data_IF_270815135896
#
_entry.id   IF_270815135896
#
_cell.length_a   1.000
_cell.length_b   1.000
_cell.length_c   1.000
_cell.angle_alpha   90.00
_cell.angle_beta   90.00
_cell.angle_gamma   90.00
#
_symmetry.space_group_name_H-M   'P 1'
#
loop_
_entity.id
_entity.type
_entity.pdbx_description
1 polymer ?
#
# COMPACT_ATOMS: atom_id res chain seq x y z
N UNK A 1 19.58 -47.81 -5.95
CA UNK A 1 20.13 -48.21 -7.33
C UNK A 1 21.32 -47.00 -7.18
N UNK A 2 22.31 -47.64 -6.69
CA UNK A 2 23.52 -48.67 -7.05
C UNK A 2 24.69 -47.60 -7.89
N UNK A 3 25.44 -47.03 -7.12
CA UNK A 3 26.75 -46.52 -7.98
C UNK A 3 26.90 -47.34 -8.80
N UNK A 4 27.57 -46.82 -9.99
CA UNK A 4 28.49 -47.35 -11.55
C UNK A 4 29.63 -46.41 -11.42
N UNK A 5 30.37 -46.78 -11.81
CA UNK A 5 31.69 -46.00 -12.18
C UNK A 5 31.70 -45.87 -13.82
N UNK A 6 32.49 -44.10 -14.09
CA UNK A 6 33.16 -44.22 -14.72
C UNK A 6 34.89 -43.79 -14.55
N UNK A 7 35.08 -44.54 -15.33
CA UNK A 7 36.40 -44.45 -14.55
C UNK A 7 37.35 -43.55 -15.90
N UNK A 8 37.89 -41.91 -15.09
CA UNK A 8 38.52 -40.57 -15.76
C UNK A 8 39.96 -40.94 -15.80
N UNK A 9 40.12 -41.28 -16.97
CA UNK A 9 41.82 -41.13 -17.35
C UNK A 9 42.34 -40.12 -17.12
N UNK A 10 43.44 -39.62 -16.16
CA UNK A 10 44.12 -38.79 -16.23
C UNK A 10 45.34 -39.05 -17.40
N UNK A 11 45.43 -37.70 -18.17
CA UNK A 11 46.42 -37.28 -19.08
C UNK A 11 46.44 -36.25 -18.96
N UNK A 12 47.88 -35.94 -18.41
CA UNK A 12 48.12 -34.91 -17.94
C UNK A 12 48.96 -33.40 -19.66
N UNK A 13 48.67 -32.23 -19.21
CA UNK A 13 49.56 -31.80 -19.95
C UNK A 13 49.49 -31.15 -21.56
N UNK A 14 48.89 -30.34 -21.63
CA UNK A 14 49.07 -29.39 -22.77
C UNK A 14 49.10 -27.94 -22.61
N UNK A 15 50.29 -27.30 -22.40
CA UNK A 15 50.54 -26.16 -22.60
C UNK A 15 50.39 -25.69 -23.79
N UNK A 16 49.51 -25.04 -23.94
CA UNK A 16 49.33 -23.92 -25.38
C UNK A 16 50.32 -22.69 -25.55
N UNK A 17 50.97 -22.21 -26.31
CA UNK A 17 52.60 -20.98 -26.12
C UNK A 17 51.71 -20.33 -27.17
N UNK A 18 50.99 -19.27 -27.40
CA UNK A 18 50.78 -18.23 -28.40
C UNK A 18 51.65 -16.73 -28.45
N UNK A 19 52.73 -16.85 -29.79
CA UNK A 19 53.56 -15.46 -29.80
C UNK A 19 52.69 -14.75 -29.67
N UNK A 20 53.32 -12.85 -29.03
CA UNK A 20 52.61 -11.90 -29.56
C UNK A 20 53.93 -11.19 -29.85
N UNK A 21 53.66 -10.36 -30.77
CA UNK A 21 54.75 -9.70 -31.93
C UNK A 21 55.79 -9.15 -31.14
N UNK A 22 56.33 -9.23 -29.80
CA UNK A 22 57.40 -8.47 -28.72
C UNK A 22 58.31 -9.07 -27.94
N UNK A 23 57.94 -10.32 -28.56
CA UNK A 23 59.17 -11.67 -27.51
C UNK A 23 58.93 -11.28 -26.11
N UNK A 24 58.25 -11.01 -25.32
CA UNK A 24 57.31 -11.44 -23.69
C UNK A 24 56.66 -12.49 -23.38
N UNK A 25 57.01 -13.20 -23.47
CA UNK A 25 56.36 -14.60 -23.02
C UNK A 25 55.27 -14.14 -21.79
N UNK A 26 53.93 -13.60 -22.26
CA UNK A 26 53.15 -14.23 -21.62
C UNK A 26 52.65 -14.97 -21.34
N UNK A 27 52.89 -16.09 -19.97
CA UNK A 27 52.11 -16.70 -19.50
C UNK A 27 50.57 -16.51 -19.64
N UNK A 28 49.97 -17.07 -20.79
CA UNK A 28 48.57 -17.38 -20.10
C UNK A 28 48.20 -18.68 -19.19
N UNK A 29 47.95 -18.16 -18.42
CA UNK A 29 47.75 -19.10 -17.51
C UNK A 29 46.47 -19.86 -17.67
N UNK A 30 46.49 -21.18 -18.74
CA UNK A 30 45.11 -21.53 -18.73
C UNK A 30 44.41 -22.63 -17.86
N UNK A 31 43.41 -22.11 -17.13
CA UNK A 31 42.94 -22.71 -15.80
C UNK A 31 43.24 -24.06 -16.07
N UNK A 32 43.42 -24.61 -15.44
CA UNK A 32 42.75 -26.15 -15.07
C UNK A 32 41.90 -26.46 -15.54
N UNK A 33 41.12 -27.60 -15.71
CA UNK A 33 39.54 -27.77 -15.82
C UNK A 33 39.28 -27.89 -14.14
N UNK A 34 39.86 -28.30 -13.50
CA UNK A 34 39.22 -28.47 -11.93
C UNK A 34 38.80 -26.63 -11.61
N UNK A 35 40.20 -25.55 -11.89
CA UNK A 35 40.02 -24.45 -11.42
C UNK A 35 38.43 -23.61 -12.56
N UNK A 36 38.69 -23.94 -13.34
CA UNK A 36 37.36 -23.75 -14.55
C UNK A 36 36.13 -24.06 -13.80
N UNK A 37 35.79 -25.44 -13.94
CA UNK A 37 34.73 -26.00 -13.02
C UNK A 37 34.49 -25.33 -11.82
N UNK A 38 35.78 -24.94 -11.36
CA UNK A 38 35.42 -23.89 -9.58
C UNK A 38 34.71 -22.71 -9.40
N UNK A 39 35.34 -21.84 -10.85
CA UNK A 39 34.76 -20.42 -10.93
C UNK A 39 33.83 -20.73 -11.59
N UNK A 40 33.21 -21.48 -12.70
CA UNK A 40 31.64 -21.82 -13.40
C UNK A 40 31.02 -21.76 -12.03
N UNK A 41 31.07 -23.10 -11.07
CA UNK A 41 30.14 -23.33 -9.63
C UNK A 41 29.86 -22.10 -8.76
N UNK A 42 31.14 -21.16 -8.96
CA UNK A 42 31.14 -19.74 -7.90
C UNK A 42 30.28 -18.92 -8.35
N UNK A 43 30.20 -19.00 -10.11
CA UNK A 43 29.62 -17.68 -10.73
C UNK A 43 28.22 -18.64 -10.98
N UNK A 44 27.91 -19.66 -11.13
CA UNK A 44 26.46 -20.27 -10.88
C UNK A 44 26.01 -20.08 -8.93
N UNK A 45 26.60 -20.10 -8.35
CA UNK A 45 26.57 -19.96 -6.82
C UNK A 45 25.82 -18.32 -6.48
N UNK A 46 26.43 -17.72 -7.05
CA UNK A 46 26.39 -15.92 -6.99
C UNK A 46 24.97 -15.76 -8.20
N UNK A 47 24.95 -16.05 -9.29
CA UNK A 47 23.60 -16.26 -9.70
C UNK A 47 22.40 -16.69 -9.18
N UNK A 48 22.59 -17.60 -8.18
CA UNK A 48 21.53 -18.41 -7.54
C UNK A 48 21.28 -17.89 -6.66
N UNK A 49 21.71 -17.08 -5.73
CA UNK A 49 22.16 -16.50 -4.45
C UNK A 49 21.27 -15.07 -4.62
N UNK A 50 21.86 -14.67 -5.69
CA UNK A 50 21.25 -13.33 -6.65
C UNK A 50 19.75 -13.23 -6.66
N UNK A 51 19.34 -14.52 -7.36
CA UNK A 51 18.39 -14.84 -7.92
C UNK A 51 17.10 -15.32 -6.69
N UNK A 52 17.69 -16.22 -5.50
CA UNK A 52 17.18 -16.32 -4.59
C UNK A 52 16.62 -14.81 -4.31
N UNK A 53 17.44 -14.10 -4.01
CA UNK A 53 17.23 -12.98 -2.83
C UNK A 53 16.18 -12.06 -4.00
N UNK A 54 16.19 -12.00 -5.01
CA UNK A 54 15.17 -10.96 -6.00
C UNK A 54 13.64 -11.94 -6.21
N UNK A 55 13.47 -13.28 -5.50
CA UNK A 55 12.62 -13.68 -5.50
C UNK A 55 11.93 -13.77 -4.19
N UNK A 56 12.60 -13.68 -3.06
CA UNK A 56 12.26 -13.40 -1.66
C UNK A 56 11.28 -11.73 -1.73
N UNK A 57 12.23 -10.56 -2.43
CA UNK A 57 12.01 -9.46 -2.37
C UNK A 57 10.38 -9.52 -3.42
N UNK A 58 10.69 -10.22 -4.94
CA UNK A 58 9.40 -10.45 -5.36
C UNK A 58 7.65 -10.94 -4.49
N UNK A 59 8.40 -11.72 -3.60
CA UNK A 59 7.34 -12.75 -2.65
C UNK A 59 6.70 -11.21 -2.06
N UNK A 60 7.58 -10.75 -1.19
CA UNK A 60 7.34 -9.73 0.09
C UNK A 60 6.95 -9.21 -0.54
N UNK A 61 6.96 -8.59 -1.66
CA UNK A 61 6.21 -7.23 -2.75
C UNK A 61 4.66 -7.75 -3.10
N UNK A 62 4.66 -9.02 -3.52
CA UNK A 62 3.11 -9.29 -4.10
C UNK A 62 2.60 -9.57 -2.93
N UNK A 63 2.79 -10.04 -1.47
CA UNK A 63 2.14 -10.22 -0.75
C UNK A 63 1.64 -8.72 -0.01
N UNK A 64 2.71 -8.11 0.08
CA UNK A 64 1.60 -6.28 0.09
C UNK A 64 1.05 -6.18 -0.53
N UNK A 65 1.10 -5.96 -1.58
CA UNK A 65 0.34 -5.48 -2.38
C UNK A 65 -1.06 -6.43 -2.55
N UNK A 66 -0.85 -7.70 -2.31
CA UNK A 66 -2.67 -8.46 -1.93
C UNK A 66 -2.68 -8.00 -1.19
N UNK A 67 -2.48 -7.81 0.01
CA UNK A 67 -3.03 -7.01 1.12
C UNK A 67 -3.79 -5.89 0.92
N UNK A 68 -3.15 -4.95 -0.03
CA UNK A 68 -3.53 -3.75 0.12
C UNK A 68 -4.90 -3.89 -0.58
N UNK A 69 -4.73 -4.57 -1.74
CA UNK A 69 -6.00 -5.21 -2.70
C UNK A 69 -7.01 -5.41 -2.39
N UNK A 70 -6.35 -6.27 -0.81
CA UNK A 70 -7.89 -6.79 0.03
C UNK A 70 -8.52 -5.66 0.79
N UNK A 71 -7.72 -4.93 1.68
CA UNK A 71 -8.29 -3.69 2.36
C UNK A 71 -8.83 -3.02 1.36
N UNK A 72 -9.11 -2.84 0.18
CA UNK A 72 -9.52 -1.32 -0.92
C UNK A 72 -10.53 -2.39 -1.75
N UNK A 73 -10.65 -3.35 -1.47
CA UNK A 73 -11.90 -4.24 -2.53
C UNK A 73 -13.25 -3.64 -2.34
N UNK A 74 -13.58 -3.64 -1.67
CA UNK A 74 -14.94 -2.94 -1.16
C UNK A 74 -15.43 -1.49 -1.07
N UNK A 75 -13.88 -0.58 -1.51
CA UNK A 75 -14.22 0.66 -1.43
C UNK A 75 -15.24 1.01 -2.50
N UNK A 76 -15.78 0.75 -3.54
CA UNK A 76 -16.53 0.93 -4.60
C UNK A 76 -17.97 1.21 -4.12
N UNK A 77 -18.41 -0.10 -3.67
CA UNK A 77 -19.60 -0.15 -2.97
C UNK A 77 -19.61 0.56 -1.18
N UNK A 78 -18.76 1.03 -0.90
CA UNK A 78 -18.45 1.23 0.45
C UNK A 78 -18.41 3.00 -0.17
N UNK A 79 -18.49 3.79 -1.00
CA UNK A 79 -18.78 4.70 -1.71
C UNK A 79 -19.85 5.08 -1.68
N UNK A 80 -20.36 4.10 -2.75
CA UNK A 80 -22.37 4.14 -3.34
C UNK A 80 -22.63 4.24 -2.21
N UNK A 81 -22.87 3.74 -0.84
CA UNK A 81 -23.48 3.64 0.32
C UNK A 81 -23.66 4.86 1.34
N UNK A 82 -22.01 5.62 1.19
CA UNK A 82 -21.82 6.69 1.70
C UNK A 82 -23.15 7.90 1.29
N UNK A 83 -23.82 8.31 0.22
CA UNK A 83 -24.66 9.30 0.57
C UNK A 83 -26.31 8.80 1.25
N UNK A 84 -25.95 7.51 1.47
CA UNK A 84 -27.11 6.93 2.28
C UNK A 84 -26.89 6.72 3.67
N UNK A 85 -26.20 7.13 4.16
CA UNK A 85 -25.76 7.18 5.67
C UNK A 85 -25.80 8.78 5.89
N UNK A 86 -25.22 9.58 5.02
CA UNK A 86 -25.25 11.01 4.79
C UNK A 86 -27.04 11.36 4.91
N UNK A 87 -28.19 10.52 4.27
CA UNK A 87 -29.47 10.61 4.38
C UNK A 87 -29.72 10.32 5.75
N UNK A 88 -29.43 9.60 6.49
CA UNK A 88 -29.65 8.67 8.00
C UNK A 88 -29.27 10.12 8.38
N UNK A 89 -27.96 10.51 8.78
CA UNK A 89 -27.75 12.15 9.63
C UNK A 89 -28.43 13.04 9.35
N UNK A 90 -28.97 13.39 7.78
CA UNK A 90 -30.14 14.36 7.84
C UNK A 90 -31.39 14.00 8.36
N UNK A 91 -31.74 12.74 8.05
CA UNK A 91 -32.97 12.72 8.79
C UNK A 91 -32.81 12.36 10.42
N UNK A 92 -32.18 12.43 10.84
CA UNK A 92 -31.94 12.23 12.12
C UNK A 92 -31.96 13.88 13.05
N UNK A 93 -31.65 14.40 12.04
CA UNK A 93 -31.96 16.14 12.59
C UNK A 93 -33.35 16.30 12.80
N UNK A 94 -33.90 16.21 11.50
CA UNK A 94 -35.71 16.34 11.59
C UNK A 94 -36.24 15.47 12.57
N UNK A 95 -36.10 14.38 12.63
CA UNK A 95 -36.55 13.17 13.36
C UNK A 95 -36.87 13.08 14.92
N UNK A 96 -35.63 14.26 15.19
CA UNK A 96 -34.93 14.75 16.69
C UNK A 96 -35.99 15.56 17.39
N UNK A 97 -36.72 16.16 15.91
CA UNK A 97 -37.85 17.81 16.12
C UNK A 97 -39.14 16.84 16.52
N UNK A 98 -39.32 15.39 16.12
CA UNK A 98 -40.56 14.63 16.78
C UNK A 98 -40.42 14.55 18.00
N UNK A 99 -42.34 14.30 18.46
CA UNK A 99 -42.24 14.52 19.75
C UNK A 99 -42.74 13.08 19.98
N UNK A 100 -42.29 11.51 19.21
CA UNK A 100 -42.42 10.60 19.12
C UNK A 100 -41.05 9.79 19.38
N UNK A 101 -40.74 9.54 20.38
CA UNK A 101 -39.72 9.04 21.11
C UNK A 101 -39.33 7.63 20.40
N UNK A 102 -40.64 6.61 20.17
CA UNK A 102 -40.55 5.26 19.84
C UNK A 102 -39.96 5.57 18.27
N UNK A 103 -40.60 6.52 17.55
CA UNK A 103 -39.95 6.52 15.96
C UNK A 103 -38.53 6.92 16.18
N UNK A 104 -38.32 8.45 16.74
CA UNK A 104 -36.98 8.47 17.34
C UNK A 104 -35.38 7.52 17.39
N UNK A 105 -35.76 6.29 18.16
CA UNK A 105 -35.74 5.25 18.82
C UNK A 105 -35.25 4.50 17.43
N UNK A 106 -36.78 3.85 17.22
CA UNK A 106 -36.19 3.05 15.81
C UNK A 106 -35.47 3.58 14.30
N UNK A 107 -35.63 4.56 14.62
CA UNK A 107 -34.59 5.12 13.21
C UNK A 107 -33.38 5.32 13.77
N UNK A 108 -33.00 5.61 14.98
CA UNK A 108 -31.02 6.11 16.02
C UNK A 108 -30.56 4.18 15.60
N UNK A 109 -31.46 2.67 16.11
CA UNK A 109 -30.93 1.94 16.10
C UNK A 109 -30.45 1.51 14.52
N UNK A 110 -31.86 1.66 13.30
CA UNK A 110 -31.38 1.60 12.18
C UNK A 110 -29.90 2.51 11.31
N UNK A 111 -29.57 3.63 11.76
CA UNK A 111 -28.69 4.22 11.65
C UNK A 111 -27.36 3.89 12.00
N UNK A 112 -27.43 3.24 13.25
CA UNK A 112 -26.12 3.22 14.39
C UNK A 112 -25.88 1.31 13.54
N UNK A 113 -26.69 0.84 13.16
CA UNK A 113 -26.72 -0.49 12.70
C UNK A 113 -26.17 -0.59 11.38
N UNK A 114 -26.48 0.49 10.58
CA UNK A 114 -25.75 0.60 8.90
C UNK A 114 -24.65 1.14 9.51
N UNK A 115 -24.15 2.51 10.22
CA UNK A 115 -22.70 2.85 10.67
C UNK A 115 -21.62 1.84 10.95
N UNK A 116 -22.49 0.59 12.09
CA UNK A 116 -21.22 -0.34 12.55
C UNK A 116 -20.94 -1.25 12.04
N UNK A 117 -21.99 -1.38 10.77
CA UNK A 117 -21.97 -2.62 9.23
C UNK A 117 -20.85 -1.89 8.56
N UNK A 118 -20.86 -1.22 8.13
CA UNK A 118 -20.13 -0.22 7.16
C UNK A 118 -18.91 0.01 8.10
N UNK A 119 -18.26 0.32 9.44
CA UNK A 119 -16.86 0.36 10.50
C UNK A 119 -16.26 -1.37 10.47
N UNK A 120 -17.48 -2.30 10.41
CA UNK A 120 -17.18 -3.51 10.52
C UNK A 120 -16.46 -4.14 9.13
N UNK A 121 -16.82 -3.02 7.80
CA UNK A 121 -16.46 -3.24 6.58
C UNK A 121 -15.12 -2.40 6.45
N UNK A 122 -14.41 -2.41 7.62
CA UNK A 122 -13.19 -1.23 7.32
C UNK A 122 -13.36 0.59 7.07
N UNK A 123 -14.36 0.48 7.04
CA UNK A 123 -14.91 1.73 7.49
C UNK A 123 -14.78 2.80 8.35
N UNK A 124 -13.68 3.50 8.01
CA UNK A 124 -13.48 4.86 8.98
C UNK A 124 -13.89 6.22 8.76
N UNK A 125 -14.28 7.00 10.22
CA UNK A 125 -14.47 8.20 9.40
C UNK A 125 -13.09 9.34 9.82
N UNK A 126 -13.04 10.35 8.94
CA UNK A 126 -11.80 11.19 8.94
C UNK A 126 -12.44 12.02 10.38
N UNK A 127 -11.48 12.51 10.85
CA UNK A 127 -11.56 13.47 11.92
C UNK A 127 -11.24 14.98 11.48
N UNK A 128 -12.24 15.20 11.62
CA UNK A 128 -11.97 17.02 11.27
C UNK A 128 -12.91 17.26 11.96
N UNK A 129 -12.79 18.16 13.28
CA UNK A 129 -13.99 19.12 13.94
C UNK A 129 -13.40 20.62 13.14
N UNK A 130 -14.79 21.42 13.82
CA UNK A 130 -15.23 23.04 13.46
C UNK A 130 -13.44 23.69 14.43
N UNK A 131 -13.06 24.26 14.00
CA UNK A 131 -11.57 25.21 14.86
C UNK A 131 -10.49 24.29 14.86
N UNK A 132 -10.30 23.49 13.91
CA UNK A 132 -9.26 22.49 13.57
C UNK A 132 -8.42 23.54 12.49
N UNK A 133 -7.08 23.30 12.17
CA UNK A 133 -6.17 23.79 11.27
C UNK A 133 -6.85 23.48 9.46
N UNK A 134 -7.27 23.86 8.70
CA UNK A 134 -7.02 23.59 7.58
C UNK A 134 -6.05 22.76 6.78
N UNK A 135 -6.55 21.58 6.41
CA UNK A 135 -5.15 20.85 5.43
C UNK A 135 -5.84 20.33 4.36
N UNK A 136 -5.35 20.35 2.81
CA UNK A 136 -5.61 19.89 1.91
C UNK A 136 -5.26 19.32 1.38
N UNK A 137 -4.28 18.02 2.32
CA UNK A 137 -4.13 16.77 1.92
C UNK A 137 -5.27 15.60 2.34
N UNK A 138 -6.17 16.47 3.75
CA UNK A 138 -7.09 15.55 4.44
C UNK A 138 -9.03 16.20 3.99
N UNK A 139 -8.55 16.97 3.50
CA UNK A 139 -10.00 17.99 3.33
C UNK A 139 -10.22 18.54 2.15
N UNK A 140 -11.39 18.81 1.89
CA UNK A 140 -11.54 19.89 0.49
C UNK A 140 -12.14 21.05 1.16
N UNK A 141 -11.84 22.25 0.76
CA UNK A 141 -12.14 23.08 1.35
C UNK A 141 -13.52 23.48 -0.04
N UNK A 142 -14.58 23.78 0.18
CA UNK A 142 -16.03 23.84 -0.70
C UNK A 142 -15.95 25.61 -0.98
N UNK A 143 -15.65 26.50 0.02
CA UNK A 143 -16.32 27.78 0.41
C UNK A 143 -14.79 28.48 1.31
N UNK A 144 -14.90 29.47 1.66
CA UNK A 144 -14.29 30.40 2.49
C UNK A 144 -15.37 32.04 3.02
N UNK A 145 -15.77 31.77 4.10
CA UNK A 145 -16.51 32.90 4.60
C UNK A 145 -15.81 33.73 5.47
N UNK A 146 -16.05 34.84 6.33
CA UNK A 146 -15.58 35.59 6.81
C UNK A 146 -15.52 35.15 8.50
N UNK A 147 -14.77 34.94 8.98
CA UNK A 147 -14.30 34.54 10.07
C UNK A 147 -14.95 34.90 11.16
N UNK A 148 -16.12 34.11 11.66
CA UNK A 148 -16.77 34.72 13.05
C UNK A 148 -16.12 35.03 14.23
N UNK A 149 -14.67 34.66 14.36
CA UNK A 149 -14.06 35.04 15.36
C UNK A 149 -12.38 35.19 14.67
N UNK A 150 -11.56 35.96 15.39
CA UNK A 150 -10.27 35.94 15.01
C UNK A 150 -9.56 34.37 14.91
N UNK A 151 -10.18 33.70 16.00
CA UNK A 151 -9.73 32.45 16.90
C UNK A 151 -9.89 31.20 15.12
N UNK A 152 -10.96 31.91 14.14
CA UNK A 152 -11.26 30.65 13.10
C UNK A 152 -10.81 31.18 11.72
N UNK A 153 -9.55 32.54 11.81
CA UNK A 153 -9.33 32.81 10.53
C UNK A 153 -8.32 31.82 10.48
N UNK A 154 -8.18 31.16 8.81
CA UNK A 154 -7.91 30.54 8.25
C UNK A 154 -7.74 28.94 9.07
N UNK A 155 -9.12 29.07 9.91
CA UNK A 155 -9.18 27.52 10.30
C UNK A 155 -11.00 26.90 9.25
N UNK A 156 -11.36 25.87 10.19
CA UNK A 156 -12.32 24.97 9.52
C UNK A 156 -13.36 25.41 10.42
N UNK A 157 -14.21 26.52 9.57
CA UNK A 157 -15.47 26.88 10.66
C UNK A 157 -16.59 25.48 10.62
N UNK A 158 -16.60 25.13 9.52
CA UNK A 158 -18.03 24.04 9.69
C UNK A 158 -17.30 22.90 8.70
N UNK A 159 -18.28 21.34 8.96
CA UNK A 159 -17.66 20.68 8.14
C UNK A 159 -18.84 20.15 7.47
N UNK A 160 -19.38 20.68 6.18
CA UNK A 160 -20.60 20.13 5.13
C UNK A 160 -20.91 18.44 5.02
N UNK A 161 -20.07 17.98 4.63
CA UNK A 161 -19.93 16.78 4.40
C UNK A 161 -18.65 15.87 4.96
N UNK A 162 -19.34 15.03 6.00
CA UNK A 162 -18.37 13.52 6.60
C UNK A 162 -17.49 12.95 5.53
N UNK A 163 -16.05 13.17 5.89
CA UNK A 163 -14.81 12.39 5.21
C UNK A 163 -14.96 11.04 5.75
N UNK A 164 -14.38 10.02 4.77
CA UNK A 164 -14.33 8.81 5.45
C UNK A 164 -12.97 7.83 4.47
N UNK A 165 -12.03 7.45 5.14
CA UNK A 165 -11.15 6.33 4.80
C UNK A 165 -11.29 5.33 5.06
N UNK A 166 -9.92 3.72 4.00
CA UNK A 166 -10.30 2.84 4.13
C UNK A 166 -8.74 2.36 4.27
N UNK A 167 -8.66 1.51 5.61
CA UNK A 167 -7.43 2.08 5.94
C UNK A 167 -7.02 2.91 6.01
N UNK A 168 -5.22 3.43 5.10
CA UNK A 168 -4.48 4.56 4.84
C UNK A 168 -4.97 5.33 3.75
N UNK A 169 -6.34 5.04 3.04
CA UNK A 169 -6.53 5.44 2.19
C UNK A 169 -7.84 6.50 2.48
N UNK A 170 -7.93 7.63 1.87
CA UNK A 170 -9.38 8.32 2.03
C UNK A 170 -9.85 8.60 0.74
N UNK A 171 -10.67 8.11 1.17
CA UNK A 171 -11.77 7.37 -0.49
C UNK A 171 -12.96 8.54 -0.59
N UNK A 172 -13.53 9.71 0.33
CA UNK A 172 -14.32 10.50 0.04
C UNK A 172 -13.63 11.30 1.27
N UNK A 173 -13.32 13.18 1.03
CA UNK A 173 -12.83 13.68 1.40
C UNK A 173 -13.87 14.95 2.46
N UNK A 174 -13.51 15.14 3.33
CA UNK A 174 -14.45 15.79 4.03
C UNK A 174 -14.44 17.48 3.34
N UNK A 175 -15.74 17.86 3.50
CA UNK A 175 -16.12 19.31 2.27
C UNK A 175 -16.26 19.76 3.53
N UNK A 176 -15.73 20.82 3.64
CA UNK A 176 -15.21 21.60 5.05
C UNK A 176 -15.60 23.51 4.48
N UNK A 177 -16.03 24.33 5.43
CA UNK A 177 -15.69 25.96 4.96
C UNK A 177 -14.37 26.12 6.09
N UNK A 178 -13.82 27.19 5.46
CA UNK A 178 -12.56 27.96 5.93
C UNK A 178 -13.12 29.06 6.46
N UNK A 179 -12.84 29.47 7.41
CA UNK A 179 -12.52 31.20 7.60
C UNK A 179 -11.33 31.82 7.34
N UNK A 180 -11.67 33.46 6.58
CA UNK A 180 -10.72 34.41 5.67
C UNK A 180 -10.21 35.00 6.52
#
# INVERSE_FOLDING_TARGET
MTTENTEFDQELDDVTLENNANGEQLIVEELSVEEQLAKDLAHEKDKFLRLFAEFENYKKRTSKERLELFKTANQEVLLAMLPVLDDFDRAAVEINKSDDENLKKGVELIHEKLKNTLVSKGLEQVEIQAGDAFNADIAEAITQIPAPSDKLKGKIVDVIEKGYKLGDKIIRFPKVVVGN
#
